data_IF_858360874617
#
_entry.id   IF_858360874617
#
_cell.length_a   1.000
_cell.length_b   1.000
_cell.length_c   1.000
_cell.angle_alpha   90.00
_cell.angle_beta   90.00
_cell.angle_gamma   90.00
#
_symmetry.space_group_name_H-M   'P 1'
#
loop_
_entity.id
_entity.type
_entity.pdbx_description
1 polymer ?
#
# COMPACT_ATOMS: atom_id res chain seq x y z
N UNK A 1 15.51 32.26 -15.13
CA UNK A 1 16.17 32.06 -14.12
C UNK A 1 16.32 30.32 -14.15
N UNK A 2 17.32 30.11 -14.02
CA UNK A 2 17.95 28.77 -13.88
C UNK A 2 17.58 28.06 -12.97
N UNK A 3 16.63 26.94 -13.04
CA UNK A 3 16.45 26.29 -11.67
C UNK A 3 17.47 24.99 -11.66
N UNK A 4 19.32 25.28 -11.24
CA UNK A 4 19.88 24.24 -11.15
C UNK A 4 19.21 22.98 -10.05
N UNK A 5 19.04 22.07 -10.77
CA UNK A 5 19.14 21.20 -9.91
C UNK A 5 19.70 20.61 -8.53
N UNK A 6 20.12 21.06 -7.95
CA UNK A 6 21.55 20.81 -6.95
C UNK A 6 21.61 19.47 -6.89
N UNK A 7 22.70 18.88 -6.84
CA UNK A 7 23.05 17.94 -6.60
C UNK A 7 22.82 17.37 -5.48
N UNK A 8 22.67 16.13 -4.52
CA UNK A 8 22.75 15.75 -3.25
C UNK A 8 23.64 15.97 -2.21
N UNK A 9 24.80 16.10 -3.29
CA UNK A 9 25.99 16.63 -1.95
C UNK A 9 26.14 18.07 -1.96
N UNK A 10 25.15 19.02 -2.60
CA UNK A 10 25.17 20.20 -2.38
C UNK A 10 23.67 20.81 -1.80
N UNK A 11 22.94 19.66 -1.25
CA UNK A 11 21.70 20.08 -0.07
C UNK A 11 22.38 20.65 1.00
N UNK A 12 21.20 21.77 1.72
CA UNK A 12 21.68 22.12 3.01
C UNK A 12 21.50 20.89 3.90
N UNK A 13 22.22 20.62 5.17
CA UNK A 13 21.84 19.28 6.22
C UNK A 13 20.61 19.15 6.33
N UNK A 14 19.79 20.01 6.63
CA UNK A 14 18.78 19.45 6.73
C UNK A 14 17.55 18.80 5.42
N UNK A 15 17.61 19.06 4.53
CA UNK A 15 17.16 19.08 3.18
C UNK A 15 18.02 17.41 3.10
N UNK A 16 19.46 17.00 3.06
CA UNK A 16 20.34 15.93 2.77
C UNK A 16 19.58 14.82 3.63
N UNK A 17 19.00 15.13 5.23
CA UNK A 17 18.60 14.83 5.90
C UNK A 17 17.41 14.04 5.48
N UNK A 18 16.86 14.92 5.19
CA UNK A 18 15.31 14.31 4.41
C UNK A 18 15.20 13.44 3.50
N UNK A 19 16.08 13.91 2.38
CA UNK A 19 16.54 12.96 1.62
C UNK A 19 17.32 11.38 1.57
N UNK A 20 17.77 11.73 2.36
CA UNK A 20 18.04 10.52 3.29
C UNK A 20 16.93 9.32 3.59
N UNK A 21 16.16 10.00 4.53
CA UNK A 21 15.62 9.26 5.45
C UNK A 21 14.79 9.07 4.00
N UNK A 22 13.93 9.82 3.17
CA UNK A 22 13.20 9.30 2.15
C UNK A 22 13.45 8.48 1.03
N UNK A 23 14.64 8.47 1.20
CA UNK A 23 15.82 6.79 -0.10
C UNK A 23 15.45 5.69 1.03
N UNK A 24 15.62 5.56 2.67
CA UNK A 24 15.63 4.55 2.80
C UNK A 24 14.28 4.04 3.04
N UNK A 25 12.97 4.97 3.14
CA UNK A 25 11.49 4.79 3.23
C UNK A 25 11.47 3.99 2.13
N UNK A 26 11.92 4.41 0.62
CA UNK A 26 11.53 4.02 -0.42
C UNK A 26 12.21 2.46 -0.49
N UNK A 27 13.61 2.18 -0.02
CA UNK A 27 14.10 1.20 -0.05
C UNK A 27 13.30 -0.05 0.25
N UNK A 28 12.79 0.69 1.98
CA UNK A 28 12.08 -0.77 2.71
C UNK A 28 10.64 -0.76 2.25
N UNK A 29 9.91 0.10 1.56
CA UNK A 29 8.72 -0.61 0.42
C UNK A 29 9.18 -0.99 -0.70
N UNK A 30 10.42 -0.85 -1.46
CA UNK A 30 10.73 -1.97 -2.51
C UNK A 30 11.00 -3.42 -2.20
N UNK A 31 11.92 -3.37 -0.54
CA UNK A 31 12.31 -4.67 -0.50
C UNK A 31 10.46 -5.39 0.14
N UNK A 32 10.00 -4.47 0.35
CA UNK A 32 8.56 -5.31 1.08
C UNK A 32 7.60 -5.70 0.02
N UNK A 33 7.58 -5.08 -1.32
CA UNK A 33 7.25 -5.53 -2.60
C UNK A 33 8.19 -6.67 -3.34
N UNK A 34 9.36 -7.22 -2.99
CA UNK A 34 10.20 -8.14 -3.75
C UNK A 34 9.60 -9.29 -2.73
N UNK A 35 9.43 -8.98 -1.25
CA UNK A 35 9.00 -10.02 -0.09
C UNK A 35 8.02 -10.26 -1.04
N UNK A 36 6.33 -9.61 -1.20
CA UNK A 36 5.44 -9.37 -1.34
C UNK A 36 5.00 -10.65 -2.95
N UNK A 37 6.05 -10.47 -3.78
CA UNK A 37 6.05 -11.34 -5.16
C UNK A 37 6.72 -12.15 -5.14
N UNK A 38 7.83 -12.33 -4.12
CA UNK A 38 8.46 -13.67 -3.90
C UNK A 38 6.91 -14.84 -3.35
N UNK A 39 6.73 -14.55 -1.90
CA UNK A 39 5.49 -14.97 -1.31
C UNK A 39 4.41 -15.66 -2.07
N UNK A 40 4.08 -14.80 -3.17
CA UNK A 40 2.40 -15.03 -4.04
C UNK A 40 3.23 -15.61 -5.26
N UNK A 41 4.46 -15.52 -5.77
CA UNK A 41 4.81 -16.96 -6.30
C UNK A 41 5.06 -18.33 -6.19
N UNK A 42 5.10 -18.15 -4.36
CA UNK A 42 4.52 -19.68 -4.25
C UNK A 42 3.09 -20.14 -3.39
N UNK A 43 2.21 -18.80 -3.08
CA UNK A 43 0.96 -18.51 -2.40
C UNK A 43 0.27 -17.59 -3.25
N UNK A 44 0.19 -17.13 -4.28
CA UNK A 44 -1.04 -16.91 -5.19
C UNK A 44 -2.10 -15.98 -4.20
N UNK A 45 -2.30 -16.55 -3.36
CA UNK A 45 -3.86 -15.99 -2.08
C UNK A 45 -3.09 -15.33 -1.42
N UNK A 46 -1.80 -15.40 -0.71
CA UNK A 46 -1.18 -14.83 0.20
C UNK A 46 -1.80 -12.87 0.32
N UNK A 47 -1.85 -12.66 1.54
CA UNK A 47 -2.19 -11.72 1.87
C UNK A 47 -1.68 -10.48 3.39
N UNK A 48 -1.23 -11.91 4.29
CA UNK A 48 -0.03 -11.33 5.78
C UNK A 48 0.73 -12.56 5.77
N UNK A 49 1.67 -12.11 6.57
CA UNK A 49 2.80 -12.61 7.35
C UNK A 49 3.04 -12.27 8.85
N UNK A 50 2.36 -13.71 9.55
CA UNK A 50 2.92 -13.64 10.73
C UNK A 50 4.43 -13.09 11.35
N UNK A 51 4.38 -12.33 12.03
CA UNK A 51 6.03 -12.66 12.62
C UNK A 51 6.33 -12.30 14.08
N UNK A 52 7.27 -12.59 14.64
CA UNK A 52 7.74 -12.10 15.75
C UNK A 52 8.92 -10.88 15.59
N UNK A 53 9.01 -10.43 16.23
CA UNK A 53 10.45 -9.93 16.65
C UNK A 53 11.14 -10.06 18.17
N UNK A 54 12.44 -10.46 18.10
CA UNK A 54 13.21 -10.63 19.13
C UNK A 54 13.65 -9.89 19.44
N UNK A 55 14.56 -9.17 18.47
CA UNK A 55 15.38 -7.87 18.97
C UNK A 55 15.70 -7.37 17.20
N UNK A 56 15.93 -6.11 17.58
CA UNK A 56 16.01 -5.42 15.97
C UNK A 56 17.03 -6.45 14.82
N UNK A 57 16.57 -6.48 13.75
CA UNK A 57 16.81 -7.35 12.68
C UNK A 57 17.25 -9.12 12.92
N UNK A 58 16.08 -8.84 14.04
CA UNK A 58 15.87 -10.42 14.73
C UNK A 58 14.66 -10.95 14.47
N UNK A 59 13.92 -11.31 13.12
CA UNK A 59 12.59 -11.80 12.96
C UNK A 59 12.44 -13.29 12.81
N UNK A 60 11.19 -13.88 13.32
CA UNK A 60 10.93 -15.19 13.34
C UNK A 60 9.47 -15.18 12.59
N UNK A 61 9.76 -16.00 11.18
CA UNK A 61 7.93 -16.34 10.33
C UNK A 61 7.47 -17.21 11.08
N UNK A 62 6.25 -16.84 11.52
CA UNK A 62 5.44 -18.14 12.23
C UNK A 62 4.32 -18.35 11.47
N UNK A 63 4.06 -17.39 10.17
CA UNK A 63 2.91 -18.21 9.17
C UNK A 63 2.76 -17.41 7.98
N UNK A 64 2.18 -18.12 7.10
CA UNK A 64 2.02 -17.20 5.69
C UNK A 64 0.23 -16.96 5.28
N UNK A 65 -0.58 -16.18 5.58
CA UNK A 65 -1.88 -16.25 5.46
C UNK A 65 -2.35 -15.70 4.15
N UNK A 66 -3.71 -16.29 4.03
CA UNK A 66 -4.65 -15.99 3.14
C UNK A 66 -5.19 -14.47 3.57
N UNK A 67 -6.09 -13.78 2.00
CA UNK A 67 -6.83 -12.68 2.74
C UNK A 67 -8.48 -13.14 3.39
N UNK A 68 -8.58 -12.41 3.94
CA UNK A 68 -9.84 -12.97 4.50
C UNK A 68 -11.12 -13.16 3.30
N UNK A 69 -11.62 -14.52 3.77
CA UNK A 69 -12.57 -14.65 1.94
C UNK A 69 -14.15 -14.10 2.84
N UNK A 70 -15.03 -13.66 1.91
CA UNK A 70 -16.24 -13.16 2.16
C UNK A 70 -16.81 -14.34 2.72
N UNK A 71 -17.42 -13.90 4.08
CA UNK A 71 -18.09 -15.15 4.72
C UNK A 71 -17.34 -16.10 5.55
N UNK A 72 -16.14 -15.72 5.74
CA UNK A 72 -15.67 -16.34 6.46
C UNK A 72 -14.87 -15.21 7.58
N UNK A 73 -14.93 -15.55 8.75
CA UNK A 73 -14.67 -14.42 9.77
C UNK A 73 -12.75 -14.78 10.30
N UNK A 74 -12.19 -15.45 9.28
CA UNK A 74 -11.25 -16.10 9.71
C UNK A 74 -10.33 -16.54 8.49
N UNK A 75 -8.80 -16.13 8.60
CA UNK A 75 -7.85 -16.28 7.28
C UNK A 75 -7.18 -17.16 7.30
N UNK A 76 -6.62 -17.94 6.01
CA UNK A 76 -6.52 -19.35 5.97
C UNK A 76 -4.93 -19.16 6.10
N UNK A 77 -4.78 -19.82 7.49
CA UNK A 77 -3.13 -20.36 7.61
C UNK A 77 -2.72 -21.31 5.80
N UNK A 78 -1.97 -20.82 5.15
CA UNK A 78 -1.04 -21.30 3.98
C UNK A 78 0.20 -21.88 4.46
N UNK A 79 0.81 -21.76 5.38
CA UNK A 79 2.32 -21.55 5.52
C UNK A 79 2.42 -21.89 6.90
N UNK A 80 3.08 -22.75 7.07
CA UNK A 80 3.42 -22.43 9.30
C UNK A 80 4.92 -23.56 9.53
N UNK A 81 5.59 -23.18 9.43
CA UNK A 81 7.21 -23.47 9.68
C UNK A 81 6.95 -24.92 10.93
N UNK A 82 5.82 -24.49 11.79
CA UNK A 82 5.92 -25.58 13.05
C UNK A 82 4.77 -26.76 12.91
N UNK A 83 4.33 -26.51 11.47
CA UNK A 83 3.37 -27.39 11.44
C UNK A 83 3.79 -28.92 10.89
N UNK A 84 4.97 -29.33 10.89
CA UNK A 84 5.89 -30.64 10.40
C UNK A 84 5.39 -31.55 9.34
N UNK A 85 5.28 -30.46 8.04
CA UNK A 85 5.05 -31.41 6.87
C UNK A 85 6.37 -30.01 6.25
N UNK A 86 7.55 -30.60 6.55
CA UNK A 86 9.02 -30.30 6.12
C UNK A 86 9.88 -30.79 5.26
N UNK A 87 8.64 -31.46 4.34
CA UNK A 87 9.56 -31.98 3.33
C UNK A 87 9.59 -31.44 1.48
N UNK A 88 8.92 -30.43 1.87
CA UNK A 88 8.24 -30.60 0.10
C UNK A 88 8.72 -28.90 0.01
N UNK A 89 9.22 -28.51 0.60
CA UNK A 89 9.90 -26.56 0.49
C UNK A 89 10.95 -26.58 0.39
N UNK A 90 11.88 -27.33 1.12
CA UNK A 90 13.43 -26.81 1.05
C UNK A 90 13.99 -26.86 -0.51
N UNK A 91 13.49 -27.00 -1.23
CA UNK A 91 13.18 -27.00 -2.83
C UNK A 91 12.53 -25.92 -3.88
N UNK A 92 11.54 -25.49 -2.70
CA UNK A 92 10.51 -24.77 -3.51
C UNK A 92 11.31 -23.17 -4.14
N UNK A 93 10.65 -22.52 -4.89
CA UNK A 93 10.82 -21.00 -4.93
C UNK A 93 11.60 -20.48 -4.07
N UNK A 94 10.61 -20.59 -2.70
CA UNK A 94 10.28 -19.10 -1.54
C UNK A 94 12.04 -19.90 -0.92
N UNK A 95 12.87 -19.27 -0.57
CA UNK A 95 13.73 -19.09 0.08
C UNK A 95 13.55 -18.57 1.45
N UNK A 96 13.46 -19.20 2.32
CA UNK A 96 12.76 -19.21 3.60
C UNK A 96 13.60 -18.40 4.79
N UNK A 97 15.05 -19.07 4.73
CA UNK A 97 15.99 -17.97 5.04
C UNK A 97 16.33 -16.55 4.33
N UNK A 98 16.30 -16.37 3.28
CA UNK A 98 16.49 -14.94 2.49
C UNK A 98 14.91 -13.94 3.06
N UNK A 99 13.90 -14.76 3.05
CA UNK A 99 12.74 -14.04 3.26
C UNK A 99 13.02 -13.92 4.82
N UNK A 100 13.59 -14.74 5.85
CA UNK A 100 13.49 -13.76 7.18
C UNK A 100 14.02 -12.91 7.44
N UNK A 101 15.76 -12.91 6.73
CA UNK A 101 16.27 -12.03 7.13
C UNK A 101 16.09 -10.64 6.49
N UNK A 102 14.91 -10.64 4.92
CA UNK A 102 14.55 -9.36 4.43
C UNK A 102 13.37 -9.00 5.22
N UNK A 103 13.28 -9.27 6.20
CA UNK A 103 11.49 -9.26 7.04
C UNK A 103 12.80 -8.34 8.50
N UNK A 104 13.53 -9.09 8.69
CA UNK A 104 13.97 -8.52 10.09
C UNK A 104 14.59 -7.02 9.26
N UNK A 105 15.38 -7.04 8.28
CA UNK A 105 15.74 -5.39 7.56
C UNK A 105 14.46 -4.87 7.49
N UNK A 106 13.50 -5.07 7.26
CA UNK A 106 12.25 -4.10 7.15
C UNK A 106 11.79 -3.78 8.29
N UNK A 107 11.45 -4.96 9.07
CA UNK A 107 10.91 -4.67 10.36
C UNK A 107 11.64 -3.93 11.66
N UNK A 108 12.73 -3.88 11.29
CA UNK A 108 14.50 -3.20 12.38
C UNK A 108 13.46 -1.69 11.96
N UNK A 109 12.86 -1.14 11.53
CA UNK A 109 12.65 0.18 11.09
C UNK A 109 11.22 0.61 11.35
N UNK A 110 10.88 1.65 12.31
CA UNK A 110 9.62 1.99 12.59
C UNK A 110 8.77 2.66 11.64
N UNK A 111 9.67 2.92 10.19
CA UNK A 111 9.21 3.63 9.63
C UNK A 111 8.20 2.52 9.21
N UNK A 112 7.76 1.24 8.79
CA UNK A 112 6.81 0.58 8.00
C UNK A 112 5.01 0.95 8.91
N UNK A 113 5.59 1.13 10.10
CA UNK A 113 3.38 1.47 10.80
C UNK A 113 3.21 2.25 10.10
N UNK A 114 3.86 3.48 9.72
CA UNK A 114 3.10 4.41 8.71
C UNK A 114 2.17 4.60 7.48
N UNK A 115 3.48 2.79 6.91
CA UNK A 115 3.01 3.05 5.65
C UNK A 115 1.87 1.40 5.36
N UNK A 116 1.26 1.57 6.91
CA UNK A 116 0.02 0.61 7.10
C UNK A 116 0.63 -0.83 6.50
N UNK A 117 1.90 -1.01 6.75
CA UNK A 117 2.61 -2.47 6.34
C UNK A 117 2.21 -2.72 7.56
N UNK A 118 2.58 -3.22 8.85
CA UNK A 118 2.24 -3.76 10.08
C UNK A 118 0.97 -3.73 11.24
N UNK A 119 0.51 -4.72 11.06
CA UNK A 119 -0.43 -4.28 12.12
C UNK A 119 -0.83 -4.92 12.53
N UNK A 120 -1.52 -4.94 13.97
CA UNK A 120 -1.36 -5.49 15.42
C UNK A 120 -2.41 -7.15 15.09
N UNK A 121 -2.13 -8.39 15.85
CA UNK A 121 -2.93 -9.48 15.45
C UNK A 121 -4.52 -9.24 15.75
N UNK A 122 -5.77 -9.24 14.38
CA UNK A 122 -6.96 -9.36 15.01
C UNK A 122 -6.94 -10.06 16.63
N UNK A 123 -7.02 -11.15 16.73
CA UNK A 123 -7.09 -12.12 17.39
C UNK A 123 -6.22 -12.61 18.59
N UNK A 124 -5.14 -12.38 18.72
CA UNK A 124 -3.98 -12.22 19.62
C UNK A 124 -3.25 -10.85 19.86
N UNK A 125 -4.12 -9.51 19.87
CA UNK A 125 -3.49 -8.58 20.53
C UNK A 125 -2.81 -8.39 22.30
N UNK A 126 -3.69 -9.65 22.47
CA UNK A 126 -2.72 -9.21 24.42
C UNK A 126 -1.95 -10.67 24.03
N UNK A 127 -1.50 -11.83 23.47
CA UNK A 127 -0.43 -13.35 23.25
C UNK A 127 0.88 -12.73 22.29
N UNK A 128 2.04 -12.58 23.29
CA UNK A 128 3.45 -12.69 22.18
C UNK A 128 3.26 -11.78 21.16
N UNK A 129 5.08 -11.28 21.35
CA UNK A 129 5.46 -9.90 20.41
C UNK A 129 4.92 -10.66 18.97
N UNK A 130 3.98 -11.30 18.57
CA UNK A 130 3.52 -11.17 16.84
C UNK A 130 2.98 -10.38 16.44
N UNK A 131 3.14 -10.02 15.36
CA UNK A 131 2.65 -8.80 14.36
C UNK A 131 2.24 -9.26 12.98
N UNK A 132 1.22 -8.66 12.27
CA UNK A 132 1.05 -9.07 10.76
C UNK A 132 1.52 -8.36 9.72
N UNK A 133 2.15 -8.83 9.47
CA UNK A 133 3.01 -7.92 7.94
C UNK A 133 2.08 -8.15 6.92
N UNK A 134 1.12 -6.89 6.55
CA UNK A 134 0.23 -6.80 5.54
C UNK A 134 1.60 -6.78 3.81
N UNK A 135 0.68 -7.70 3.18
CA UNK A 135 1.54 -7.91 2.01
C UNK A 135 0.75 -6.85 1.19
N UNK A 136 1.37 -6.00 0.47
CA UNK A 136 0.77 -4.91 -0.44
C UNK A 136 -0.20 -5.74 -1.60
N UNK A 137 -1.04 -5.66 -2.21
CA UNK A 137 -2.09 -6.14 -3.44
C UNK A 137 -0.84 -6.10 -4.77
N UNK A 138 -1.18 -7.48 -5.39
CA UNK A 138 -0.14 -7.21 -6.77
C UNK A 138 -0.34 -6.47 -7.75
N UNK A 139 -1.41 -5.84 -7.90
CA UNK A 139 -1.68 -4.43 -8.58
C UNK A 139 -2.64 -3.07 -8.02
N UNK A 140 -1.80 -2.37 -6.92
CA UNK A 140 -2.24 -1.46 -6.04
C UNK A 140 -3.40 -0.66 -6.97
N UNK A 141 -2.96 -0.13 -8.18
CA UNK A 141 -4.01 0.47 -9.15
C UNK A 141 -5.12 0.41 -9.13
N UNK A 142 -5.11 -1.22 -9.73
CA UNK A 142 -6.95 -2.09 -9.45
C UNK A 142 -7.13 -2.45 -8.12
N UNK A 143 -6.45 -2.60 -7.28
CA UNK A 143 -7.00 -2.38 -5.92
C UNK A 143 -7.83 -1.25 -5.39
N UNK A 144 -6.89 -0.47 -5.47
CA UNK A 144 -7.86 1.60 -5.10
C UNK A 144 -9.16 1.66 -6.18
N UNK A 145 -9.16 1.12 -7.46
CA UNK A 145 -9.99 1.15 -8.28
C UNK A 145 -11.07 0.50 -7.67
N UNK A 146 -10.71 -0.66 -7.10
CA UNK A 146 -12.03 -1.69 -6.93
C UNK A 146 -12.46 -1.29 -5.42
N UNK A 147 -11.84 -0.54 -4.25
CA UNK A 147 -12.39 0.08 -3.31
C UNK A 147 -13.07 1.51 -3.25
N UNK A 148 -12.81 1.76 -4.44
CA UNK A 148 -13.58 3.27 -4.69
C UNK A 148 -14.88 3.03 -5.29
N UNK A 149 -14.64 2.07 -6.16
CA UNK A 149 -15.76 1.52 -6.77
C UNK A 149 -16.93 0.80 -6.44
N UNK A 150 -16.38 0.43 -5.05
CA UNK A 150 -17.34 -0.37 -4.24
C UNK A 150 -18.57 0.69 -3.69
N UNK A 151 -17.68 1.55 -3.14
CA UNK A 151 -18.74 2.82 -2.77
C UNK A 151 -19.33 4.23 -4.05
N UNK A 152 -18.33 4.19 -5.20
CA UNK A 152 -18.96 4.90 -6.46
C UNK A 152 -18.81 4.17 -7.84
N UNK A 153 -19.67 3.45 -7.71
CA UNK A 153 -19.74 2.72 -8.77
C UNK A 153 -19.10 2.65 -10.16
N UNK A 154 -19.17 3.70 -10.82
CA UNK A 154 -19.24 4.90 -12.10
C UNK A 154 -17.99 5.75 -11.81
N UNK A 155 -16.99 5.14 -10.90
CA UNK A 155 -15.79 6.23 -10.98
C UNK A 155 -14.98 5.44 -12.01
N UNK A 156 -14.24 6.41 -12.93
CA UNK A 156 -13.31 5.88 -13.60
C UNK A 156 -11.88 6.75 -13.67
N UNK A 157 -11.72 8.18 -12.27
CA UNK A 157 -10.35 8.54 -12.24
C UNK A 157 -10.98 8.74 -10.38
N UNK A 158 -9.45 9.26 -9.97
CA UNK A 158 -9.48 9.87 -8.40
C UNK A 158 -8.28 10.71 -8.86
N UNK A 159 -8.21 11.90 -8.36
CA UNK A 159 -7.47 13.37 -8.73
C UNK A 159 -6.59 13.16 -6.91
N UNK A 160 -5.48 12.91 -6.59
CA UNK A 160 -4.95 13.19 -4.97
C UNK A 160 -4.48 14.56 -4.94
N UNK A 161 -4.23 14.45 -3.93
CA UNK A 161 -3.15 15.62 -3.50
C UNK A 161 -1.83 14.53 -2.59
N UNK A 162 -0.77 14.88 -3.07
CA UNK A 162 0.54 13.93 -2.26
C UNK A 162 1.24 15.17 -1.68
N UNK A 163 1.43 15.51 -0.13
CA UNK A 163 2.36 16.39 0.46
C UNK A 163 3.35 15.78 1.28
N UNK A 164 4.74 15.88 1.29
CA UNK A 164 5.73 15.33 2.58
C UNK A 164 5.33 15.74 3.91
N UNK A 165 5.32 14.68 4.82
CA UNK A 165 5.20 15.47 5.83
C UNK A 165 6.03 15.12 6.83
N UNK A 166 6.15 15.43 8.63
CA UNK A 166 7.32 15.14 8.80
C UNK A 166 7.48 13.23 9.57
N UNK A 167 6.72 12.45 8.73
CA UNK A 167 6.84 11.18 8.81
C UNK A 167 6.45 10.19 7.42
N UNK A 168 6.27 10.99 6.77
CA UNK A 168 5.81 10.57 5.32
C UNK A 168 5.34 11.24 4.16
N UNK A 169 4.39 10.73 3.28
CA UNK A 169 3.45 11.07 2.17
C UNK A 169 2.57 11.09 2.92
N UNK A 170 1.53 12.08 3.21
CA UNK A 170 0.44 12.78 3.63
C UNK A 170 -0.84 12.71 1.73
N UNK A 171 -1.78 12.07 1.78
CA UNK A 171 -2.81 11.84 0.48
C UNK A 171 -3.64 12.38 0.99
N UNK A 172 -4.50 13.64 0.40
CA UNK A 172 -5.54 14.21 -0.15
C UNK A 172 -6.46 13.36 -1.16
N UNK A 173 -7.82 13.42 -0.70
CA UNK A 173 -8.21 12.84 -2.09
C UNK A 173 -9.32 14.81 -2.46
N UNK A 174 -9.31 14.90 -3.81
CA UNK A 174 -9.99 16.15 -4.00
C UNK A 174 -10.66 15.91 -4.83
N UNK A 175 -10.89 15.12 -5.55
CA UNK A 175 -11.84 14.95 -7.10
C UNK A 175 -11.79 13.41 -7.70
N UNK A 176 -13.50 13.21 -7.94
CA UNK A 176 -13.16 12.05 -8.60
C UNK A 176 -13.86 12.26 -10.13
N UNK A 177 -13.55 11.48 -10.87
CA UNK A 177 -14.62 11.46 -12.24
C UNK A 177 -15.01 10.64 -12.72
N UNK A 178 -16.14 10.72 -12.99
CA UNK A 178 -17.22 9.57 -13.33
C UNK A 178 -17.54 9.15 -14.78
N UNK A 179 -18.41 8.42 -14.94
CA UNK A 179 -18.56 8.14 -16.50
C UNK A 179 -19.49 9.30 -17.00
N UNK A 180 -19.16 9.34 -18.12
CA UNK A 180 -19.80 10.63 -18.66
C UNK A 180 -18.90 11.92 -18.60
N UNK A 181 -17.61 12.41 -17.60
CA UNK A 181 -17.01 13.13 -17.29
C UNK A 181 -17.40 13.97 -16.77
N UNK A 182 -18.41 13.86 -15.52
CA UNK A 182 -19.15 14.43 -14.64
C UNK A 182 -17.69 14.37 -12.87
N UNK A 183 -17.67 15.56 -12.41
CA UNK A 183 -16.63 15.40 -11.60
C UNK A 183 -17.29 15.69 -10.69
N UNK A 184 -17.19 15.11 -8.77
CA UNK A 184 -17.57 15.16 -8.01
C UNK A 184 -16.37 15.39 -7.06
N UNK A 185 -16.28 16.87 -6.01
CA UNK A 185 -15.50 17.15 -5.09
C UNK A 185 -15.22 16.24 -4.09
N UNK A 186 -14.48 15.67 -3.67
CA UNK A 186 -14.61 15.13 -2.48
C UNK A 186 -13.94 16.03 -0.94
N UNK A 187 -14.55 16.54 -0.20
CA UNK A 187 -14.88 17.42 0.64
C UNK A 187 -13.85 17.10 2.03
N UNK A 188 -12.85 16.42 1.83
CA UNK A 188 -11.54 15.77 2.49
C UNK A 188 -10.40 15.74 2.05
N UNK A 189 -9.58 17.41 2.45
CA UNK A 189 -8.09 17.65 1.56
C UNK A 189 -7.47 16.68 2.48
N UNK A 190 -7.60 16.10 3.77
CA UNK A 190 -6.43 15.16 4.16
C UNK A 190 -7.34 14.55 5.54
N UNK A 191 -7.26 12.87 5.27
CA UNK A 191 -7.36 12.20 6.51
C UNK A 191 -7.74 12.40 7.69
N UNK A 192 -8.12 13.30 8.02
CA UNK A 192 -8.19 14.14 9.47
C UNK A 192 -9.33 13.60 10.07
N UNK A 193 -9.47 12.88 11.03
CA UNK A 193 -10.44 12.12 12.05
C UNK A 193 -12.05 12.70 11.48
N UNK A 194 -12.61 13.91 11.67
CA UNK A 194 -13.61 14.17 11.94
C UNK A 194 -14.38 14.92 11.00
N UNK A 195 -14.39 14.75 9.16
CA UNK A 195 -15.30 14.98 8.57
C UNK A 195 -16.40 14.21 7.97
N UNK A 196 -17.23 14.16 8.56
CA UNK A 196 -18.62 13.31 7.99
C UNK A 196 -18.85 13.54 6.66
N UNK A 197 -18.31 14.14 5.76
CA UNK A 197 -18.59 14.71 4.70
C UNK A 197 -17.87 13.38 3.63
N UNK A 198 -17.67 12.76 4.16
CA UNK A 198 -16.71 11.89 3.08
C UNK A 198 -17.11 10.92 2.33
N UNK A 199 -17.09 10.70 1.17
CA UNK A 199 -17.92 9.69 0.48
C UNK A 199 -17.87 8.67 0.40
N UNK A 200 -16.73 7.95 1.54
CA UNK A 200 -16.63 6.62 1.95
C UNK A 200 -16.22 6.92 3.15
N UNK A 201 -16.50 5.59 4.13
CA UNK A 201 -16.17 5.24 5.80
C UNK A 201 -14.36 5.69 6.03
N UNK A 202 -14.48 5.72 7.20
CA UNK A 202 -12.87 5.70 7.77
C UNK A 202 -11.96 5.21 7.37
N UNK A 203 -12.35 3.94 7.98
CA UNK A 203 -11.59 2.92 7.61
C UNK A 203 -11.15 2.53 6.17
N UNK A 204 -12.00 2.66 5.33
CA UNK A 204 -11.72 2.84 3.53
C UNK A 204 -10.56 4.08 3.04
N UNK A 205 -11.11 5.19 3.97
CA UNK A 205 -9.80 6.40 3.82
C UNK A 205 -8.60 6.19 4.02
N UNK A 206 -8.54 5.10 5.14
CA UNK A 206 -7.32 5.00 5.54
C UNK A 206 -6.43 3.75 4.70
N UNK A 207 -7.22 2.73 3.92
CA UNK A 207 -6.64 1.98 3.17
C UNK A 207 -6.71 2.44 1.64
N UNK A 208 -7.24 3.42 1.24
CA UNK A 208 -6.71 4.37 0.59
C UNK A 208 -5.34 5.07 0.63
N UNK A 209 -5.65 5.89 1.50
CA UNK A 209 -4.52 6.68 1.91
C UNK A 209 -3.26 6.11 1.95
N UNK A 210 -3.27 4.76 2.26
CA UNK A 210 -1.88 3.47 2.75
C UNK A 210 -1.55 3.15 0.43
N UNK A 211 -2.47 2.86 0.49
CA UNK A 211 -2.48 2.20 -1.30
C UNK A 211 -1.74 3.01 -1.82
N UNK A 212 -2.35 4.46 -2.02
CA UNK A 212 -1.83 5.91 -2.87
C UNK A 212 -0.60 5.86 -2.28
N UNK A 213 -0.42 6.46 -1.19
CA UNK A 213 1.12 6.79 -0.27
C UNK A 213 2.14 5.59 -1.15
N UNK A 214 2.06 4.64 -0.76
CA UNK A 214 2.69 3.48 -1.51
C UNK A 214 3.07 3.36 -2.47
N UNK A 215 1.64 3.71 -3.60
CA UNK A 215 2.32 3.65 -4.78
C UNK A 215 2.51 5.01 -5.47
N UNK A 216 2.94 6.13 -4.73
CA UNK A 216 3.45 7.46 -5.01
C UNK A 216 5.22 7.38 -4.65
N UNK A 217 4.54 6.85 -3.61
CA UNK A 217 6.73 6.53 -3.02
C UNK A 217 7.74 5.52 -3.84
N UNK A 218 7.02 4.44 -4.41
CA UNK A 218 7.56 3.86 -5.53
C UNK A 218 8.07 4.42 -6.58
N UNK A 219 8.77 5.14 -7.54
CA UNK A 219 9.25 5.87 -8.53
C UNK A 219 8.66 4.94 -9.63
N UNK A 220 8.79 3.52 -9.82
CA UNK A 220 8.40 2.86 -11.10
C UNK A 220 6.73 2.43 -11.14
N UNK A 221 6.23 2.63 -9.79
CA UNK A 221 4.64 2.22 -9.42
C UNK A 221 3.78 3.90 -10.24
N UNK A 222 4.88 5.05 -9.60
CA UNK A 222 4.02 6.59 -9.52
C UNK A 222 4.19 6.76 -11.04
N UNK A 223 4.98 6.15 -11.81
CA UNK A 223 5.12 6.87 -13.75
C UNK A 223 4.70 6.25 -14.18
N UNK A 224 4.08 5.25 -13.99
CA UNK A 224 3.24 3.95 -14.33
C UNK A 224 1.90 4.15 -14.40
N UNK A 225 1.25 4.75 -13.10
CA UNK A 225 -0.32 4.42 -12.93
C UNK A 225 -0.67 5.92 -12.47
N UNK A 226 -0.02 7.04 -11.56
CA UNK A 226 0.32 8.21 -11.62
C UNK A 226 0.48 9.60 -12.61
N UNK A 227 -0.56 10.36 -12.99
CA UNK A 227 -0.56 11.55 -14.13
C UNK A 227 -0.19 12.71 -13.29
N UNK A 228 0.61 13.75 -13.74
CA UNK A 228 0.43 15.16 -12.92
C UNK A 228 -0.36 15.72 -13.76
N UNK A 229 -1.37 16.55 -12.35
CA UNK A 229 -2.38 17.23 -13.02
C UNK A 229 -1.79 18.61 -12.98
N UNK A 230 -1.95 19.38 -14.27
CA UNK A 230 -1.76 20.37 -14.26
C UNK A 230 -3.34 21.32 -14.10
N UNK A 231 -3.64 21.23 -12.90
CA UNK A 231 -4.37 22.27 -12.17
C UNK A 231 -4.40 23.83 -11.82
N UNK A 232 -3.73 24.74 -12.53
CA UNK A 232 -3.41 26.35 -12.42
C UNK A 232 -4.48 27.08 -11.56
N UNK A 233 -5.51 26.50 -10.99
CA UNK A 233 -6.62 27.09 -10.43
C UNK A 233 -6.66 26.69 -8.81
N UNK A 234 -5.58 25.97 -8.33
CA UNK A 234 -5.49 25.47 -6.95
C UNK A 234 -4.08 26.46 -6.36
N UNK A 235 -4.51 26.37 -5.18
CA UNK A 235 -3.06 27.03 -4.36
C UNK A 235 -2.22 25.76 -3.97
N UNK A 236 -2.63 24.61 -4.87
CA UNK A 236 -1.39 23.12 -4.68
C UNK A 236 -0.89 22.72 -5.72
N UNK A 237 -0.56 24.19 -6.77
CA UNK A 237 0.23 23.27 -7.93
C UNK A 237 1.47 22.73 -7.74
N UNK A 238 1.54 21.63 -8.94
CA UNK A 238 2.61 21.02 -8.50
C UNK A 238 2.38 19.43 -7.41
N UNK A 239 1.49 19.45 -6.85
CA UNK A 239 1.04 18.42 -5.76
C UNK A 239 -0.32 17.41 -6.19
N UNK A 240 -0.93 17.68 -7.51
CA UNK A 240 -2.11 16.60 -7.90
C UNK A 240 -1.54 15.96 -8.80
N UNK A 241 -2.03 14.59 -8.61
CA UNK A 241 -1.84 13.67 -9.38
C UNK A 241 -3.40 13.30 -9.39
N UNK A 242 -3.15 12.49 -10.63
CA UNK A 242 -4.50 11.49 -11.41
C UNK A 242 -4.02 10.51 -11.15
N UNK A 243 -4.98 8.92 -10.61
CA UNK A 243 -4.80 7.69 -11.13
C UNK A 243 -6.07 7.45 -11.79
N UNK A 244 -5.64 6.86 -13.46
CA UNK A 244 -6.85 6.27 -13.59
C UNK A 244 -7.11 5.05 -13.72
N UNK A 245 -8.27 4.65 -13.65
CA UNK A 245 -8.59 3.46 -13.04
C UNK A 245 -8.66 2.51 -14.30
N UNK A 246 -8.42 0.89 -14.04
CA UNK A 246 -8.48 0.17 -15.28
C UNK A 246 -9.91 0.13 -15.88
N UNK A 247 -10.23 0.15 -17.21
CA UNK A 247 -11.18 -0.48 -17.29
C UNK A 247 -11.87 -1.64 -17.01
N UNK A 248 -12.88 -1.33 -16.26
CA UNK A 248 -13.93 -2.97 -15.71
C UNK A 248 -14.39 -3.43 -17.65
N UNK A 249 -14.52 -4.48 -17.94
CA UNK A 249 -15.01 -5.33 -19.06
C UNK A 249 -16.78 -5.70 -18.58
N UNK A 250 -17.42 -5.16 -19.04
CA UNK A 250 -18.58 -5.24 -18.40
C UNK A 250 -18.72 -7.19 -18.24
N UNK A 251 -19.03 -7.44 -17.25
CA UNK A 251 -19.11 -9.27 -16.93
C UNK A 251 -20.79 -9.19 -18.07
N UNK A 252 -19.58 -10.21 -18.97
CA UNK A 252 -20.55 -10.69 -20.47
C UNK A 252 -21.30 -11.76 -19.88
N UNK A 253 -22.23 -12.11 -18.01
CA UNK A 253 -23.05 -12.73 -17.98
C UNK A 253 -24.48 -12.38 -17.75
N UNK A 254 -24.55 -11.15 -18.24
CA UNK A 254 -26.52 -10.66 -18.37
C UNK A 254 -26.65 -10.85 -19.45
N UNK A 255 -25.62 -11.32 -20.48
CA UNK A 255 -26.52 -11.42 -22.47
C UNK A 255 -27.02 -12.99 -22.23
N UNK A 256 -27.47 -13.52 -21.41
CA UNK A 256 -28.45 -14.96 -21.59
C UNK A 256 -29.57 -15.34 -20.89
N UNK A 257 -30.19 -13.82 -20.38
CA UNK A 257 -31.45 -13.72 -19.91
C UNK A 257 -32.39 -13.37 -20.47
N UNK A 258 -32.53 -13.24 -21.95
CA UNK A 258 -33.31 -12.68 -22.95
C UNK A 258 -34.67 -13.69 -23.49
#
# INVERSE_FOLDING_TARGET
>A
MNDKQLRPTELPIPELAAAYVQAGETLFLALHDDIAARVRLAHPEAAYLEVSLHTPGDAELHGIWSAQEPGRDTCRLLYGPHNGASDDWQDGPLDLDELVEDLGRILSHSLLQRWGVVQPHPLYEHRNRRRWVVLPPADRAATVAEIVRRHIPDAESLICRFEADHGGIAVGFEQLTLSGGKTVSIPCPRCLPETDDSPWPHDVSHELAHLLGQLYALPHLRSRHLTPCADFTSDHEGHLWQLVFPYREPDSTEATRS
#
